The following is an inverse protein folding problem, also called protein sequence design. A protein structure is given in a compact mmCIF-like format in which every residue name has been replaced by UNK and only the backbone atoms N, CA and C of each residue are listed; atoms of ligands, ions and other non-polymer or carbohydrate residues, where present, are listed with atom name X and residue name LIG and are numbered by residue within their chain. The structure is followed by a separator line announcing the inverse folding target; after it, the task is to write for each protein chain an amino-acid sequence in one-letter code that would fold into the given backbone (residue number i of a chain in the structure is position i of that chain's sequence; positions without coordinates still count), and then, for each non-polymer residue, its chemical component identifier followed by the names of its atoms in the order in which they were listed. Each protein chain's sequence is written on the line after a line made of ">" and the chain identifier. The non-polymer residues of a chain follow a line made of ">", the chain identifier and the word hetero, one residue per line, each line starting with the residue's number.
data_IF_364583594803
#
_entry.id   IF_364583594803
#
_cell.length_a   1.000
_cell.length_b   1.000
_cell.length_c   1.000
_cell.angle_alpha   90.00
_cell.angle_beta   90.00
_cell.angle_gamma   90.00
#
_symmetry.space_group_name_H-M   'P 1'
#
loop_
_entity.id
_entity.type
_entity.pdbx_description
1 polymer ?
#
# COMPACT_ATOMS: atom_id res chain seq x y z
N UNK A 1 26.76 3.69 -3.33
CA UNK A 1 25.48 3.78 -2.53
C UNK A 1 25.81 2.09 -1.61
N UNK A 2 26.35 2.58 -0.84
CA UNK A 2 27.74 1.69 0.53
C UNK A 2 27.31 1.02 1.39
N UNK A 3 25.72 0.59 1.48
CA UNK A 3 25.46 -0.35 2.44
C UNK A 3 24.50 -1.37 1.47
N UNK A 4 25.36 -2.79 1.62
CA UNK A 4 24.60 -3.83 1.52
C UNK A 4 23.89 -4.25 2.65
N UNK A 5 22.56 -4.19 2.67
CA UNK A 5 21.64 -5.32 3.66
C UNK A 5 21.61 -6.07 3.37
N UNK A 6 22.12 -7.17 4.28
CA UNK A 6 21.35 -8.70 3.97
C UNK A 6 20.32 -8.99 4.68
N UNK A 7 19.20 -9.41 3.52
CA UNK A 7 18.08 -9.71 4.16
C UNK A 7 18.25 -10.84 4.20
N UNK A 8 18.24 -11.62 5.53
CA UNK A 8 17.76 -13.23 5.43
C UNK A 8 16.41 -14.21 5.63
N UNK A 9 15.51 -13.29 6.25
CA UNK A 9 14.20 -13.87 6.04
C UNK A 9 13.63 -14.16 4.61
N UNK A 10 12.20 -14.68 4.94
CA UNK A 10 11.61 -15.05 3.71
C UNK A 10 10.74 -13.62 3.30
N UNK A 11 10.34 -13.82 2.10
CA UNK A 11 9.52 -12.65 1.45
C UNK A 11 8.50 -13.70 1.47
N UNK A 12 7.06 -13.26 2.05
CA UNK A 12 5.65 -13.71 1.65
C UNK A 12 4.65 -12.85 1.22
N UNK A 13 4.61 -13.27 -0.11
CA UNK A 13 3.83 -12.05 -0.60
C UNK A 13 2.32 -12.82 -0.83
N UNK A 14 1.22 -11.86 -0.04
CA UNK A 14 -0.11 -11.78 -0.25
C UNK A 14 -0.83 -11.41 -1.83
N UNK A 15 -1.11 -12.24 -2.78
CA UNK A 15 -1.80 -11.58 -3.92
C UNK A 15 -0.97 -12.18 -4.72
N UNK A 16 -1.55 -12.06 -6.11
CA UNK A 16 -0.29 -12.29 -7.56
C UNK A 16 -1.27 -11.58 -8.88
N UNK A 17 -1.47 -10.19 -8.28
CA UNK A 17 -2.33 -9.42 -9.40
C UNK A 17 -0.63 -8.32 -10.22
N UNK A 18 -1.30 -7.98 -10.83
CA UNK A 18 -0.42 -6.75 -11.92
C UNK A 18 1.24 -6.41 -11.02
N UNK A 19 0.53 -5.74 -9.80
CA UNK A 19 1.58 -5.34 -8.46
C UNK A 19 2.68 -6.13 -8.38
N UNK A 20 2.23 -7.91 -7.82
CA UNK A 20 3.77 -8.82 -7.61
C UNK A 20 3.95 -8.79 -8.89
N UNK A 21 3.27 -8.71 -9.69
CA UNK A 21 4.41 -9.42 -11.39
C UNK A 21 4.92 -8.61 -11.71
N UNK A 22 5.01 -6.72 -11.55
CA UNK A 22 6.14 -5.76 -12.02
C UNK A 22 7.14 -5.87 -10.87
N UNK A 23 6.90 -6.22 -9.38
CA UNK A 23 8.16 -6.22 -8.22
C UNK A 23 8.73 -7.14 -8.49
N UNK A 24 7.89 -8.37 -8.38
CA UNK A 24 8.69 -9.55 -7.92
C UNK A 24 9.72 -9.72 -9.07
N UNK A 25 10.19 -9.34 -10.51
CA UNK A 25 11.46 -9.76 -11.48
C UNK A 25 12.53 -8.21 -10.81
N UNK A 26 11.97 -7.50 -10.11
CA UNK A 26 12.95 -6.38 -9.84
C UNK A 26 13.79 -6.59 -8.34
N UNK A 27 12.80 -7.93 -7.41
CA UNK A 27 13.31 -8.27 -6.47
C UNK A 27 14.30 -9.62 -6.78
N UNK A 28 14.19 -10.51 -7.88
CA UNK A 28 15.11 -12.04 -8.48
C UNK A 28 16.31 -11.04 -8.71
N UNK A 29 16.27 -9.72 -9.11
CA UNK A 29 18.01 -9.11 -9.52
C UNK A 29 18.05 -8.45 -8.46
N UNK A 30 18.19 -8.55 -7.03
CA UNK A 30 18.61 -7.79 -6.22
C UNK A 30 19.65 -9.54 -5.50
N UNK A 31 21.01 -8.61 -5.82
CA UNK A 31 21.96 -10.24 -5.01
C UNK A 31 21.88 -10.63 -3.60
N UNK A 32 21.65 -9.41 -2.97
CA UNK A 32 21.17 -9.69 -1.68
C UNK A 32 19.81 -10.24 -0.97
N UNK A 33 18.66 -10.96 -2.07
CA UNK A 33 17.54 -11.31 -1.78
C UNK A 33 18.02 -12.76 -2.04
N UNK A 34 17.52 -13.80 -1.33
CA UNK A 34 17.71 -15.05 -2.48
C UNK A 34 16.39 -15.62 -2.29
N UNK A 35 15.76 -16.13 -3.72
CA UNK A 35 14.74 -16.12 -4.75
C UNK A 35 14.04 -17.77 -4.32
N UNK A 36 15.11 -18.16 -3.47
CA UNK A 36 14.08 -19.18 -3.29
C UNK A 36 13.45 -18.99 -1.42
N UNK A 37 13.73 -17.98 -0.94
CA UNK A 37 13.40 -17.42 -0.17
C UNK A 37 11.78 -16.46 -0.22
N UNK A 38 11.24 -16.57 -1.25
CA UNK A 38 9.94 -15.98 -2.03
C UNK A 38 8.78 -16.92 -2.23
N UNK A 39 7.92 -16.49 -1.17
CA UNK A 39 6.50 -17.45 -1.36
C UNK A 39 5.76 -16.72 -2.32
N UNK A 40 4.67 -17.25 -2.66
CA UNK A 40 3.81 -16.32 -3.02
C UNK A 40 2.28 -16.88 -2.61
N UNK A 41 1.41 -16.13 -1.91
CA UNK A 41 0.15 -16.89 -1.83
C UNK A 41 -1.13 -15.91 -2.28
N UNK A 42 -1.99 -16.77 -3.24
CA UNK A 42 -2.86 -16.14 -3.87
C UNK A 42 -3.82 -17.32 -4.27
N UNK A 43 -5.23 -17.15 -4.52
CA UNK A 43 -6.89 -18.03 -5.07
C UNK A 43 -5.84 -18.37 -6.56
N UNK A 44 -5.75 -17.47 -7.13
CA UNK A 44 -5.60 -17.26 -8.58
C UNK A 44 -4.32 -17.35 -9.22
N UNK A 45 -3.62 -18.22 -9.60
CA UNK A 45 -1.88 -18.33 -10.07
C UNK A 45 -1.80 -18.48 -11.63
N UNK A 46 -2.80 -17.34 -12.19
CA UNK A 46 -2.28 -17.76 -13.53
C UNK A 46 -1.08 -16.41 -14.22
N UNK A 47 -0.16 -17.03 -15.18
CA UNK A 47 1.05 -16.49 -15.44
C UNK A 47 1.77 -16.61 -14.70
N UNK A 48 1.91 -17.45 -13.96
CA UNK A 48 3.17 -17.96 -12.70
C UNK A 48 4.47 -18.70 -13.53
N UNK A 49 3.92 -19.04 -14.53
CA UNK A 49 5.18 -20.43 -15.65
C UNK A 49 6.60 -19.55 -14.92
N UNK A 50 6.55 -18.48 -15.71
CA UNK A 50 8.09 -17.85 -15.81
C UNK A 50 8.50 -17.56 -14.52
N UNK A 51 8.18 -17.24 -13.39
CA UNK A 51 8.47 -17.07 -12.24
C UNK A 51 8.29 -18.63 -11.24
N UNK A 52 7.63 -19.34 -11.44
CA UNK A 52 8.28 -20.34 -10.71
C UNK A 52 9.36 -21.53 -11.61
N UNK A 53 9.89 -20.86 -12.87
CA UNK A 53 11.34 -21.52 -13.51
C UNK A 53 12.40 -20.30 -12.74
N UNK A 54 12.65 -19.39 -12.07
CA UNK A 54 13.24 -18.46 -11.18
C UNK A 54 13.29 -19.56 -9.54
N UNK A 55 12.72 -20.01 -9.21
CA UNK A 55 12.71 -21.09 -7.62
C UNK A 55 11.90 -20.49 -6.32
N UNK A 56 10.54 -19.47 -7.09
CA UNK A 56 9.66 -18.99 -6.05
C UNK A 56 9.12 -20.21 -5.99
N UNK A 57 8.31 -20.32 -4.26
CA UNK A 57 7.51 -20.87 -4.10
C UNK A 57 6.07 -20.42 -4.22
N UNK A 58 4.87 -21.50 -4.30
CA UNK A 58 3.53 -21.10 -4.27
C UNK A 58 2.92 -21.44 -3.47
N UNK A 59 1.90 -20.85 -3.36
CA UNK A 59 0.29 -21.51 -2.28
C UNK A 59 -0.79 -21.33 -2.68
N UNK A 60 -1.46 -21.66 -3.53
CA UNK A 60 -2.93 -21.61 -4.38
C UNK A 60 -3.72 -21.47 -2.78
N UNK A 61 -4.20 -20.52 -2.26
CA UNK A 61 -5.27 -19.80 -1.35
C UNK A 61 -5.54 -18.73 -1.07
N UNK A 62 -6.89 -18.19 -0.75
CA UNK A 62 -6.92 -16.74 -0.78
C UNK A 62 -7.03 -16.96 0.95
N UNK A 63 -6.64 -16.03 1.47
CA UNK A 63 -7.08 -15.20 2.81
C UNK A 63 -8.05 -14.91 3.15
N UNK A 64 -8.75 -15.20 4.15
CA UNK A 64 -9.97 -14.81 4.41
C UNK A 64 -9.97 -14.35 6.19
N UNK A 65 -10.77 -14.02 6.74
CA UNK A 65 -11.02 -13.68 7.99
C UNK A 65 -10.77 -15.00 9.00
N UNK A 66 -11.43 -16.34 8.36
CA UNK A 66 -11.39 -17.28 9.03
C UNK A 66 -10.28 -18.45 9.10
N UNK A 67 -9.27 -18.38 8.08
CA UNK A 67 -7.95 -18.99 7.50
C UNK A 67 -7.26 -18.43 8.10
N UNK A 68 -6.52 -17.09 7.79
CA UNK A 68 -5.18 -16.08 7.47
C UNK A 68 -4.58 -16.41 8.32
N UNK A 69 -4.78 -16.79 10.05
CA UNK A 69 -3.94 -16.98 10.65
C UNK A 69 -3.23 -18.25 10.78
N UNK A 70 -4.16 -19.39 10.33
CA UNK A 70 -3.40 -20.99 10.15
C UNK A 70 -2.77 -20.52 9.32
N UNK A 71 -3.18 -20.11 7.93
CA UNK A 71 -1.84 -20.24 6.94
C UNK A 71 -1.11 -19.40 7.28
N UNK A 72 -0.64 -18.61 7.37
CA UNK A 72 0.29 -17.22 7.88
C UNK A 72 1.35 -18.14 8.98
N UNK A 73 0.45 -18.38 10.45
CA UNK A 73 1.17 -19.29 11.05
C UNK A 73 2.38 -20.67 10.82
N UNK A 74 1.81 -20.97 9.34
CA UNK A 74 2.23 -22.13 8.54
C UNK A 74 3.58 -21.72 7.99
N UNK A 75 3.36 -20.25 7.54
CA UNK A 75 4.44 -20.08 6.46
C UNK A 75 5.68 -19.23 6.87
N UNK A 76 5.19 -17.97 8.41
CA UNK A 76 5.88 -16.93 8.57
C UNK A 76 6.64 -17.28 9.87
N UNK A 77 7.68 -16.95 9.94
CA UNK A 77 8.51 -16.71 11.31
C UNK A 77 8.47 -15.40 11.60
N UNK A 78 9.26 -15.20 12.27
CA UNK A 78 10.14 -14.17 13.53
C UNK A 78 11.17 -13.42 12.19
N UNK A 79 11.31 -12.38 11.82
CA UNK A 79 11.92 -12.12 11.13
C UNK A 79 11.84 -12.03 8.95
N UNK A 80 10.87 -12.33 9.19
CA UNK A 80 10.10 -12.60 7.36
C UNK A 80 9.44 -11.11 7.30
N UNK A 81 9.38 -10.88 6.24
CA UNK A 81 8.55 -10.07 5.75
C UNK A 81 7.63 -10.14 4.83
N UNK A 82 6.20 -9.80 5.08
CA UNK A 82 4.82 -10.00 4.81
C UNK A 82 4.70 -9.02 3.73
N UNK A 83 4.51 -9.36 2.47
CA UNK A 83 4.22 -8.10 1.36
C UNK A 83 3.10 -8.48 0.91
N UNK A 84 2.26 -7.38 1.53
CA UNK A 84 0.06 -7.38 1.01
C UNK A 84 -0.07 -6.60 -0.45
N UNK A 85 -0.31 -7.30 -1.66
CA UNK A 85 -0.71 -6.89 -2.69
C UNK A 85 -1.82 -7.99 -3.21
N UNK A 86 -2.80 -7.59 -2.11
CA UNK A 86 -4.10 -8.43 -2.49
C UNK A 86 -5.05 -7.37 -2.43
N UNK A 87 -6.10 -7.57 -3.01
CA UNK A 87 -7.91 -7.30 -2.58
C UNK A 87 -8.38 -8.41 -1.83
N UNK A 88 -9.32 -7.60 -0.65
CA UNK A 88 -10.27 -8.66 -0.07
C UNK A 88 -10.07 -8.61 0.94
N UNK A 89 -8.65 -8.54 1.31
CA UNK A 89 -7.85 -8.91 2.41
C UNK A 89 -7.25 -7.89 3.63
N UNK A 90 -7.66 -7.75 4.60
CA UNK A 90 -7.35 -7.02 5.99
C UNK A 90 -6.09 -6.88 6.05
N UNK A 91 -5.73 -5.29 6.02
CA UNK A 91 -4.52 -4.78 6.34
C UNK A 91 -4.34 -4.65 7.92
N UNK A 92 -5.36 -4.06 8.50
CA UNK A 92 -4.96 -4.20 9.71
C UNK A 92 -4.91 -5.45 10.67
N UNK A 93 -5.57 -6.37 10.16
CA UNK A 93 -5.45 -7.79 10.90
C UNK A 93 -4.22 -8.53 10.99
N UNK A 94 -3.85 -8.58 9.36
CA UNK A 94 -2.30 -8.98 8.99
C UNK A 94 -1.59 -7.99 9.60
N UNK A 95 -1.27 -6.44 10.10
CA UNK A 95 -0.41 -5.89 10.38
C UNK A 95 -0.49 -6.33 11.84
N UNK A 96 -1.83 -6.49 12.92
CA UNK A 96 -1.76 -7.18 13.98
C UNK A 96 -0.81 -8.49 14.22
N UNK A 97 -0.86 -9.73 13.19
CA UNK A 97 -0.44 -10.81 13.30
C UNK A 97 1.08 -10.64 12.95
N UNK A 98 1.49 -10.18 12.09
CA UNK A 98 2.65 -9.71 11.86
C UNK A 98 3.32 -8.99 12.93
N UNK A 99 3.01 -8.03 13.78
CA UNK A 99 3.25 -7.75 15.01
C UNK A 99 3.71 -8.81 15.71
N UNK A 100 2.58 -9.72 15.97
CA UNK A 100 2.20 -10.78 16.83
C UNK A 100 3.60 -11.79 16.59
N UNK A 101 3.90 -12.02 15.29
CA UNK A 101 4.31 -12.90 14.78
C UNK A 101 6.05 -12.68 15.02
N UNK A 102 6.41 -11.15 15.39
CA UNK A 102 8.06 -10.81 14.83
C UNK A 102 8.10 -10.45 13.31
N UNK A 103 7.13 -9.90 12.34
CA UNK A 103 7.34 -10.23 11.06
C UNK A 103 7.28 -8.92 10.86
N UNK A 104 8.24 -8.18 9.53
CA UNK A 104 7.89 -6.88 8.84
C UNK A 104 6.22 -6.92 8.18
N UNK A 105 6.12 -5.89 7.92
CA UNK A 105 4.73 -6.01 6.56
C UNK A 105 4.95 -4.26 6.28
N UNK A 106 4.69 -4.71 4.47
CA UNK A 106 4.39 -3.80 3.74
C UNK A 106 3.05 -4.10 2.99
N UNK A 107 2.27 -2.45 2.71
CA UNK A 107 0.96 -2.58 1.90
C UNK A 107 1.44 -1.99 1.01
N UNK A 108 -0.02 -1.17 -0.12
CA UNK A 108 -0.02 -0.92 -1.08
C UNK A 108 -1.46 0.38 -0.50
N UNK A 109 -2.01 -0.88 0.04
CA UNK A 109 -3.41 -0.07 0.30
C UNK A 109 -4.15 -0.30 1.92
N UNK A 110 -4.67 0.21 2.59
CA UNK A 110 -5.43 -0.17 3.76
C UNK A 110 -6.95 -0.75 3.42
N UNK A 111 -6.67 -2.01 3.00
CA UNK A 111 -8.04 -3.00 2.77
C UNK A 111 -8.74 -3.22 3.64
N UNK A 112 -9.44 -3.83 3.71
CA UNK A 112 -10.76 -4.95 4.58
C UNK A 112 -10.93 -6.03 3.87
N UNK A 113 -11.45 -6.89 4.85
CA UNK A 113 -12.24 -8.11 4.36
C UNK A 113 -12.85 -7.77 3.16
N UNK A 114 -13.08 -8.59 2.11
CA UNK A 114 -14.27 -9.25 1.32
C UNK A 114 -15.21 -8.87 1.87
N UNK A 115 -16.20 -7.81 0.94
CA UNK A 115 -17.48 -7.31 1.51
C UNK A 115 -17.58 -6.08 2.54
N UNK A 116 -16.12 -5.47 3.15
CA UNK A 116 -16.29 -4.76 4.07
C UNK A 116 -16.54 -3.32 3.22
N UNK A 117 -16.04 -2.85 1.98
CA UNK A 117 -16.52 -2.14 1.42
C UNK A 117 -18.29 -1.41 1.28
N UNK A 118 -18.64 -2.46 0.65
CA UNK A 118 -20.34 -2.52 1.01
C UNK A 118 -21.18 -3.07 2.02
N UNK A 119 -20.62 -3.49 2.87
CA UNK A 119 -21.05 -3.61 3.87
C UNK A 119 -22.31 -3.20 4.32
N UNK A 120 -23.14 -3.51 4.38
CA UNK A 120 -24.78 -2.57 4.60
C UNK A 120 -24.90 -2.17 6.08
N UNK A 121 -24.49 -3.12 7.10
CA UNK A 121 -24.25 -2.76 8.69
C UNK A 121 -23.51 -1.42 8.76
N UNK A 122 -22.61 -1.07 8.27
CA UNK A 122 -21.81 0.57 7.96
C UNK A 122 -21.98 1.77 7.77
N UNK A 123 -22.45 2.44 8.37
CA UNK A 123 -22.76 3.79 7.54
C UNK A 123 -21.66 4.09 6.83
N UNK A 124 -21.75 5.07 5.97
CA UNK A 124 -20.87 5.77 5.09
C UNK A 124 -19.39 6.05 5.33
N UNK A 125 -19.53 6.98 6.66
CA UNK A 125 -18.32 6.98 7.12
C UNK A 125 -17.62 6.46 8.13
N UNK A 126 -18.04 4.84 8.71
CA UNK A 126 -17.05 3.70 8.73
C UNK A 126 -16.58 3.15 7.73
N UNK A 127 -17.12 3.18 6.37
CA UNK A 127 -16.49 2.45 5.09
C UNK A 127 -15.68 3.59 4.16
N UNK A 128 -15.21 4.92 4.80
CA UNK A 128 -14.15 5.44 4.86
C UNK A 128 -12.68 5.40 4.46
N UNK A 129 -11.61 5.85 3.58
CA UNK A 129 -10.59 5.70 3.79
C UNK A 129 -9.87 6.09 5.17
N UNK A 130 -10.95 7.49 5.51
CA UNK A 130 -10.49 8.16 7.01
C UNK A 130 -10.83 7.07 7.86
N UNK A 131 -11.99 6.80 7.84
CA UNK A 131 -11.99 5.53 8.80
C UNK A 131 -11.04 4.26 9.13
N UNK A 132 -10.66 4.06 7.93
CA UNK A 132 -9.95 2.87 8.24
C UNK A 132 -8.76 2.85 8.49
N UNK A 133 -7.90 3.96 7.70
CA UNK A 133 -6.84 5.16 8.74
C UNK A 133 -6.60 5.14 9.94
N UNK A 134 -7.84 5.53 10.48
CA UNK A 134 -7.73 5.88 12.25
C UNK A 134 -7.60 5.13 12.58
N UNK A 135 -8.22 3.46 12.51
CA UNK A 135 -8.18 2.56 12.89
C UNK A 135 -6.72 1.98 12.52
N UNK A 136 -6.09 2.09 12.08
CA UNK A 136 -4.37 1.54 11.48
C UNK A 136 -3.60 2.42 12.57
N UNK A 137 -4.04 3.90 12.97
CA UNK A 137 -3.28 4.90 13.87
C UNK A 137 -3.83 4.19 15.41
N UNK A 138 -5.21 4.01 15.74
CA UNK A 138 -5.11 3.24 17.09
C UNK A 138 -4.69 2.44 17.23
N UNK A 139 -4.22 1.24 16.18
CA UNK A 139 -3.39 0.24 16.40
C UNK A 139 -1.95 0.15 16.83
N UNK A 140 -1.51 1.27 16.17
CA UNK A 140 -0.42 2.04 16.10
C UNK A 140 0.07 2.14 17.58
N UNK A 141 -1.27 2.91 18.27
CA UNK A 141 -0.72 3.18 19.59
C UNK A 141 -0.93 2.36 20.74
N UNK A 142 -1.57 0.50 20.00
CA UNK A 142 -1.85 -0.13 21.33
C UNK A 142 -0.96 -1.14 20.83
N UNK A 143 -0.15 -0.98 19.53
CA UNK A 143 1.33 -2.05 19.92
C UNK A 143 2.64 -1.42 20.82
N UNK A 144 2.88 -2.31 21.31
CA UNK A 144 4.54 -1.83 22.27
C UNK A 144 5.68 -2.44 21.28
N UNK A 145 6.47 -1.43 20.93
CA UNK A 145 7.72 -1.74 19.94
C UNK A 145 7.52 -3.15 18.82
N UNK A 146 6.32 -2.90 17.85
CA UNK A 146 6.30 -4.00 16.72
C UNK A 146 7.48 -3.97 15.67
N UNK A 147 7.88 -5.14 15.28
CA UNK A 147 8.41 -4.66 14.21
C UNK A 147 7.81 -3.56 12.87
N UNK A 148 8.29 -3.26 12.12
CA UNK A 148 8.31 -2.09 11.21
C UNK A 148 7.02 -2.49 10.27
N UNK A 149 5.82 -1.95 10.12
CA UNK A 149 5.13 -2.25 9.40
C UNK A 149 4.62 -0.69 8.41
N UNK A 150 5.16 -1.15 7.31
CA UNK A 150 4.63 0.15 6.19
C UNK A 150 3.29 0.36 5.31
N UNK A 151 2.57 0.79 5.18
CA UNK A 151 1.22 1.20 5.34
C UNK A 151 1.21 2.51 4.19
N UNK A 152 0.32 1.51 2.91
CA UNK A 152 -0.22 2.37 2.36
C UNK A 152 0.84 2.64 1.42
N UNK A 153 1.45 2.36 1.04
CA UNK A 153 2.93 2.74 0.24
C UNK A 153 3.02 2.07 -1.00
N UNK A 154 2.17 1.99 -2.10
CA UNK A 154 2.41 2.38 -3.65
C UNK A 154 2.58 3.03 -4.21
N UNK A 155 2.27 3.76 -5.41
CA UNK A 155 2.20 4.88 -6.26
C UNK A 155 1.79 6.06 -5.45
N UNK A 156 0.28 6.15 -5.56
CA UNK A 156 -0.34 6.95 -4.73
C UNK A 156 -1.79 6.37 -3.91
N UNK A 157 -1.52 5.94 -2.62
CA UNK A 157 -0.81 6.50 -1.90
C UNK A 157 0.72 5.79 -1.71
N UNK A 158 1.93 6.44 -1.20
CA UNK A 158 2.92 6.19 -0.81
C UNK A 158 4.15 7.29 -1.70
N UNK A 159 4.53 6.86 -2.72
CA UNK A 159 5.48 7.97 -3.55
C UNK A 159 4.98 9.16 -3.64
N UNK A 160 3.92 9.33 -3.87
CA UNK A 160 3.00 10.44 -3.88
C UNK A 160 3.82 11.55 -2.75
N UNK A 161 4.27 11.27 -1.57
CA UNK A 161 4.18 11.73 -0.58
C UNK A 161 5.70 12.02 -0.46
N UNK A 162 6.49 11.06 -0.94
CA UNK A 162 7.94 11.56 -1.24
C UNK A 162 8.36 12.81 -2.20
N UNK A 163 7.61 12.56 -3.38
CA UNK A 163 7.35 13.56 -4.24
C UNK A 163 7.04 15.39 -3.55
N UNK A 164 5.77 15.30 -2.73
CA UNK A 164 5.25 16.09 -1.93
C UNK A 164 6.40 16.94 -1.75
N UNK A 165 7.42 16.27 -0.84
CA UNK A 165 8.39 16.60 -0.08
C UNK A 165 9.30 17.24 -0.59
N UNK A 166 9.97 16.13 -2.01
CA UNK A 166 10.96 17.38 -2.88
C UNK A 166 10.21 18.41 -3.49
N UNK A 167 9.03 18.49 -3.51
CA UNK A 167 7.87 19.77 -4.45
C UNK A 167 7.66 21.13 -3.40
N UNK A 168 7.69 20.58 -2.32
CA UNK A 168 7.79 21.77 -0.90
C UNK A 168 9.66 22.49 -1.01
N UNK A 169 10.67 21.69 -1.32
CA UNK A 169 11.99 21.48 -1.37
C UNK A 169 12.31 22.78 -2.15
N UNK A 170 11.82 22.26 -3.70
CA UNK A 170 11.66 22.67 -4.63
C UNK A 170 11.19 24.52 -4.76
N UNK A 171 9.79 24.46 -4.08
CA UNK A 171 9.20 25.53 -4.24
C UNK A 171 9.86 26.80 -3.17
N UNK A 172 10.48 26.34 -1.56
CA UNK A 172 10.87 26.92 -0.94
C UNK A 172 12.04 27.43 -1.45
N UNK A 173 12.98 26.59 -2.42
CA UNK A 173 14.02 27.41 -3.09
C UNK A 173 13.83 28.74 -4.11
N UNK A 174 12.61 28.64 -4.90
CA UNK A 174 12.18 29.29 -5.42
C UNK A 174 11.62 30.60 -5.37
N UNK A 175 10.85 30.97 -3.94
CA UNK A 175 10.34 31.70 -3.36
C UNK A 175 11.26 32.17 -2.32
N UNK A 176 12.24 31.60 -2.20
CA UNK A 176 13.58 32.14 -1.14
C UNK A 176 12.99 31.68 0.25
N UNK A 177 12.18 30.92 0.49
CA UNK A 177 11.77 30.37 1.66
C UNK A 177 12.38 29.90 2.45
N UNK A 178 12.77 30.18 3.94
CA UNK A 178 13.80 29.38 4.76
C UNK A 178 13.45 27.90 5.20
N UNK A 179 13.74 26.86 4.93
CA UNK A 179 13.41 25.65 5.66
C UNK A 179 13.35 25.39 6.57
N UNK A 180 12.24 25.43 7.41
CA UNK A 180 12.28 25.41 8.80
C UNK A 180 12.33 23.89 9.54
N UNK A 181 13.46 23.66 10.53
CA UNK A 181 13.93 22.95 10.96
C UNK A 181 13.18 22.32 12.50
N UNK A 182 12.82 21.09 13.03
CA UNK A 182 12.66 20.93 14.54
C UNK A 182 13.61 19.79 14.81
N UNK A 183 14.29 19.22 15.52
CA UNK A 183 14.97 18.34 16.32
C UNK A 183 15.18 17.19 15.29
N UNK A 184 14.05 16.76 15.04
CA UNK A 184 13.52 15.52 14.11
C UNK A 184 13.61 15.58 12.72
N UNK A 185 14.21 16.71 12.75
CA UNK A 185 14.38 17.30 10.80
C UNK A 185 13.30 18.50 10.10
N UNK A 186 13.46 18.61 9.09
CA UNK A 186 12.08 19.31 8.59
C UNK A 186 11.02 19.25 9.20
N UNK A 187 9.98 20.84 9.26
CA UNK A 187 9.10 21.07 9.62
C UNK A 187 8.21 21.55 8.31
N UNK A 188 7.33 20.19 7.91
CA UNK A 188 6.84 20.44 6.63
C UNK A 188 5.58 20.78 6.66
N UNK A 189 4.86 20.98 7.84
CA UNK A 189 3.75 21.60 7.67
C UNK A 189 4.19 23.33 8.16
N UNK A 190 5.10 23.26 9.06
CA UNK A 190 5.41 24.87 8.89
C UNK A 190 5.67 25.45 8.01
N UNK A 191 6.79 24.52 7.10
CA UNK A 191 7.05 24.90 5.29
C UNK A 191 6.18 25.10 4.69
N UNK A 192 4.70 24.36 4.31
CA UNK A 192 3.64 24.52 3.55
C UNK A 192 2.97 25.49 4.10
N UNK A 193 2.49 25.65 5.13
CA UNK A 193 1.79 27.04 5.78
C UNK A 193 2.68 28.42 5.65
N UNK A 194 4.23 28.00 5.47
CA UNK A 194 5.04 29.41 5.25
C UNK A 194 4.57 29.68 3.82
N UNK A 195 4.22 29.10 3.15
CA UNK A 195 4.15 28.94 1.49
C UNK A 195 3.18 29.60 1.25
N UNK A 196 2.19 29.37 1.72
CA UNK A 196 0.36 29.43 1.65
C UNK A 196 0.60 28.20 0.66
N UNK A 197 0.60 27.13 0.58
CA UNK A 197 0.45 26.08 0.21
C UNK A 197 -1.43 25.74 0.68
N UNK A 198 -2.14 26.06 0.00
CA UNK A 198 -3.64 25.70 0.12
C UNK A 198 -4.10 24.37 -0.19
N UNK A 199 -3.93 23.57 -1.64
CA UNK A 199 -4.42 22.72 -2.17
C UNK A 199 -3.24 22.22 -2.65
N UNK A 200 -3.24 20.87 -2.38
CA UNK A 200 -2.66 19.67 -2.92
C UNK A 200 -3.37 18.61 -4.43
N UNK A 201 -3.25 18.57 -5.17
CA UNK A 201 -4.04 18.01 -6.10
C UNK A 201 -3.26 16.42 -6.33
N UNK A 202 -3.34 15.30 -5.99
CA UNK A 202 -2.74 14.03 -6.55
C UNK A 202 -3.01 14.14 -8.28
N UNK A 203 -2.31 14.75 -8.64
CA UNK A 203 -2.68 15.36 -10.33
C UNK A 203 -2.10 13.81 -11.55
N UNK A 204 -3.25 13.30 -11.77
CA UNK A 204 -2.67 12.04 -12.17
C UNK A 204 -3.39 11.89 -13.80
N UNK A 205 -2.48 11.69 -15.13
CA UNK A 205 -3.02 11.12 -16.40
C UNK A 205 -2.67 9.62 -16.77
N UNK A 206 -3.00 8.92 -16.94
CA UNK A 206 -3.09 8.32 -17.92
C UNK A 206 -3.39 7.94 -19.23
N UNK A 207 -2.20 7.88 -20.18
CA UNK A 207 -2.32 7.86 -21.52
C UNK A 207 -2.10 6.51 -22.58
N UNK A 208 -2.04 5.78 -21.80
CA UNK A 208 -1.36 4.21 -21.73
C UNK A 208 -2.82 4.30 -23.18
N UNK A 209 -2.48 2.97 -24.01
CA UNK A 209 -3.88 3.06 -25.21
C UNK A 209 -3.52 1.32 -25.60
N UNK A 210 -4.06 0.42 -25.83
CA UNK A 210 -4.41 -0.63 -26.16
C UNK A 210 -4.45 -0.94 -27.30
N UNK A 211 -3.77 -1.76 -28.20
CA UNK A 211 -3.61 -1.85 -29.86
C UNK A 211 -5.50 -3.18 -29.93
N UNK A 212 -6.17 -3.54 -28.50
CA UNK A 212 -7.20 -3.98 -28.66
C UNK A 212 -8.18 -2.83 -28.41
N UNK A 213 -9.08 -2.92 -29.40
CA UNK A 213 -10.58 -1.90 -29.20
C UNK A 213 -11.24 -2.81 -27.69
N UNK A 214 -11.84 -1.95 -27.16
CA UNK A 214 -12.00 -2.15 -26.22
C UNK A 214 -14.14 -2.66 -26.20
N UNK A 215 -14.20 -4.08 -25.94
CA UNK A 215 -15.55 -4.69 -26.19
C UNK A 215 -16.61 -4.24 -25.06
N UNK A 216 -17.91 -4.38 -25.68
CA UNK A 216 -18.95 -4.41 -25.04
C UNK A 216 -18.96 -5.20 -23.97
N UNK A 217 -19.35 -4.67 -22.43
CA UNK A 217 -19.68 -5.46 -21.09
C UNK A 217 -18.15 -5.55 -20.68
N UNK A 218 -17.12 -5.21 -20.96
CA UNK A 218 -15.93 -5.35 -20.72
C UNK A 218 -15.45 -3.88 -19.65
N UNK A 219 -14.60 -3.94 -18.73
CA UNK A 219 -13.98 -3.47 -17.77
C UNK A 219 -12.63 -3.30 -18.48
N UNK A 220 -11.87 -2.19 -18.48
CA UNK A 220 -10.22 -1.70 -18.94
C UNK A 220 -9.87 -1.06 -18.44
N UNK A 221 -9.04 -1.12 -17.41
CA UNK A 221 -7.80 -0.34 -16.90
C UNK A 221 -6.28 -1.09 -16.63
N UNK A 222 -5.47 -0.23 -16.27
CA UNK A 222 -3.86 -0.16 -16.51
C UNK A 222 -3.24 -1.02 -15.24
N UNK A 223 -4.36 -0.46 -14.21
CA UNK A 223 -4.11 -1.48 -13.13
C UNK A 223 -5.43 -2.38 -12.09
N UNK A 224 -5.75 -2.93 -11.25
CA UNK A 224 -6.88 -3.95 -10.63
C UNK A 224 -7.97 -2.91 -11.02
N UNK A 225 -8.83 -3.63 -12.03
CA UNK A 225 -10.36 -3.51 -12.06
C UNK A 225 -11.28 -4.07 -10.91
N UNK A 226 -10.95 -4.91 -10.32
CA UNK A 226 -12.02 -4.50 -9.08
C UNK A 226 -11.70 -3.29 -7.71
N UNK A 227 -10.17 -3.29 -7.64
CA UNK A 227 -10.11 -2.38 -6.90
C UNK A 227 -9.87 -1.29 -6.87
N UNK A 228 -9.95 -0.80 -8.34
CA UNK A 228 -10.81 0.66 -9.14
C UNK A 228 -12.07 0.84 -8.64
N UNK A 229 -12.78 -0.58 -9.06
CA UNK A 229 -14.34 -0.42 -8.74
C UNK A 229 -14.76 -0.18 -7.94
N UNK A 230 -14.03 -1.03 -6.73
CA UNK A 230 -14.31 -0.64 -4.93
C UNK A 230 -13.94 0.59 -4.17
N UNK A 231 -12.82 1.41 -4.76
CA UNK A 231 -12.74 2.25 -4.46
C UNK A 231 -13.41 3.58 -5.45
N UNK A 232 -13.88 3.50 -6.45
CA UNK A 232 -14.93 4.38 -6.94
C UNK A 232 -16.12 4.38 -6.59
N UNK A 233 -16.32 3.08 -5.54
CA UNK A 233 -17.80 3.26 -5.16
C UNK A 233 -17.93 3.85 -3.88
N UNK A 234 -16.29 3.86 -3.19
CA UNK A 234 -16.59 4.67 -1.85
C UNK A 234 -17.52 5.92 -1.91
N UNK A 235 -17.79 6.68 -0.94
CA UNK A 235 -18.14 8.26 -0.92
C UNK A 235 -16.43 9.14 -1.49
N UNK A 236 -16.86 10.05 -2.19
CA UNK A 236 -15.74 11.21 -2.69
C UNK A 236 -15.25 11.78 -1.14
N UNK A 237 -14.07 11.53 -1.20
CA UNK A 237 -13.25 12.15 -0.04
C UNK A 237 -11.87 12.87 -0.53
N UNK A 238 -12.10 13.71 0.48
CA UNK A 238 -11.00 15.17 -0.24
C UNK A 238 -10.77 15.48 2.25
N UNK A 239 -8.85 15.54 2.15
CA UNK A 239 -8.77 16.50 3.22
C UNK A 239 -8.97 17.26 3.05
N UNK A 240 -10.03 18.63 4.07
CA UNK A 240 -10.60 19.61 4.08
C UNK A 240 -9.30 20.58 4.74
N UNK A 241 -9.06 21.59 3.60
CA UNK A 241 -8.34 22.62 3.77
C UNK A 241 -8.52 23.98 4.34
N UNK A 242 -7.78 24.31 5.56
CA UNK A 242 -8.22 25.25 6.65
C UNK A 242 -8.62 26.63 5.88
N UNK A 243 -8.17 26.67 4.92
CA UNK A 243 -8.89 27.86 3.78
C UNK A 243 -9.58 27.87 3.33
N UNK A 244 -10.82 26.44 3.43
CA UNK A 244 -11.88 26.27 2.51
C UNK A 244 -13.60 27.13 3.42
N UNK A 245 -13.74 27.72 2.37
CA UNK A 245 -15.07 28.53 3.25
C UNK A 245 -16.63 28.06 3.41
N UNK A 246 -16.54 27.35 1.86
CA UNK A 246 -17.54 26.38 1.97
C UNK A 246 -17.59 24.76 1.62
N UNK A 247 -18.36 23.79 1.77
CA UNK A 247 -18.19 22.89 1.69
C UNK A 247 -19.50 22.40 0.35
N UNK A 248 -19.27 21.44 -0.76
CA UNK A 248 -20.41 21.18 -1.19
C UNK A 248 -21.37 20.50 -0.14
N UNK A 249 -22.84 20.61 0.32
CA UNK A 249 -23.71 20.17 0.71
C UNK A 249 -24.07 18.88 -0.12
#
# INVERSE_FOLDING_TARGET
>A
MDRQFRFTGKFVFVGFGSITKAVLPLLIKQHEISVNRIVVIAPVLEGRQWFEAQGITWVQRGLTQQNYKQILDELLEAGDFLVNLSVNVSSIDLVKHCAASGVLYLDTCVEPWEGGYDDPALSLSQRTNYAMRHQMLRLRELLDEPPTAVIAHGANPGLISHLLKEALISLAKQLKTPVPKTRAGVDWAALAMQMDVKVIHVAERDTQCSQRIKKPDEFVNTWSVDGFLSEGRQAAELSLGTHEKNMAG
#
